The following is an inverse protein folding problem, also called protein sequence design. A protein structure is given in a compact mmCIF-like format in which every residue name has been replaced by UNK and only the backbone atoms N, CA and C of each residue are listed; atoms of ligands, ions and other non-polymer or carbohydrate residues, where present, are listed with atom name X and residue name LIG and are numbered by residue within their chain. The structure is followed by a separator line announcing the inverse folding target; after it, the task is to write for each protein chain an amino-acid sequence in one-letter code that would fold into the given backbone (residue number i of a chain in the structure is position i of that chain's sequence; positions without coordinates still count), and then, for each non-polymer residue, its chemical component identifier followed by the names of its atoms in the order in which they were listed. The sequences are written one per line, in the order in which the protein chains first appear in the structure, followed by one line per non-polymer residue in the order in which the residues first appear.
data_IF_067087349356
#
_entry.id   IF_067087349356
#
_cell.length_a   1.000
_cell.length_b   1.000
_cell.length_c   1.000
_cell.angle_alpha   90.00
_cell.angle_beta   90.00
_cell.angle_gamma   90.00
#
_symmetry.space_group_name_H-M   'P 1'
#
loop_
_entity.id
_entity.type
_entity.pdbx_description
1 polymer ?
#
# COMPACT_ATOMS: atom_id res chain seq x y z
N UNK A 1 -4.12 -7.31 -35.47
CA UNK A 1 -3.99 -8.97 -34.57
C UNK A 1 -3.72 -8.76 -33.21
N UNK A 2 -5.03 -8.63 -32.51
CA UNK A 2 -4.20 -8.54 -30.51
C UNK A 2 -3.59 -9.51 -30.25
N UNK A 3 -2.51 -9.12 -29.84
CA UNK A 3 -1.84 -10.25 -28.58
C UNK A 3 -2.78 -11.18 -27.45
N UNK A 4 -2.59 -11.78 -27.32
CA UNK A 4 -3.27 -12.75 -26.19
C UNK A 4 -2.14 -12.55 -24.67
N UNK A 5 -2.95 -12.43 -23.81
CA UNK A 5 -2.22 -12.54 -22.96
C UNK A 5 -1.85 -14.06 -22.11
N UNK A 6 -0.51 -13.95 -21.80
CA UNK A 6 -0.05 -15.48 -21.20
C UNK A 6 -1.23 -16.05 -19.98
N UNK A 7 -1.40 -17.35 -20.71
CA UNK A 7 -2.71 -18.04 -19.55
C UNK A 7 -1.47 -18.86 -18.51
N UNK A 8 -1.98 -18.45 -17.17
CA UNK A 8 -1.07 -18.98 -15.94
C UNK A 8 -2.66 -19.73 -15.45
N UNK A 9 -2.61 -21.24 -15.98
CA UNK A 9 -2.93 -22.50 -15.51
C UNK A 9 -3.27 -21.97 -13.96
N UNK A 10 -4.06 -22.10 -13.42
CA UNK A 10 -4.78 -21.98 -11.72
C UNK A 10 -6.66 -21.73 -11.96
N UNK A 11 -6.70 -23.07 -12.13
CA UNK A 11 -8.13 -23.43 -11.95
C UNK A 11 -8.11 -23.91 -10.26
N UNK A 12 -8.57 -22.70 -9.39
CA UNK A 12 -8.95 -22.86 -7.82
C UNK A 12 -10.34 -22.46 -7.87
N UNK A 13 -11.42 -23.34 -8.37
CA UNK A 13 -12.72 -23.38 -8.10
C UNK A 13 -12.74 -22.63 -6.46
N UNK A 14 -13.27 -21.25 -6.40
CA UNK A 14 -13.69 -20.71 -5.21
C UNK A 14 -15.20 -20.85 -4.81
N UNK A 15 -15.43 -21.98 -4.63
CA UNK A 15 -16.92 -22.43 -4.85
C UNK A 15 -17.48 -21.55 -2.91
N UNK A 16 -18.12 -20.33 -2.86
CA UNK A 16 -18.21 -19.48 -1.43
C UNK A 16 -18.51 -18.23 -1.67
N UNK A 17 -19.78 -17.94 -1.26
CA UNK A 17 -20.17 -16.40 -1.60
C UNK A 17 -19.58 -14.99 -0.77
N UNK A 18 -18.26 -14.69 -0.74
CA UNK A 18 -17.73 -14.04 -0.46
C UNK A 18 -16.73 -13.21 -1.33
N UNK A 19 -16.94 -12.14 -2.23
CA UNK A 19 -17.00 -11.79 -3.57
C UNK A 19 -16.10 -10.18 -2.81
N UNK A 20 -15.89 -9.65 -1.83
CA UNK A 20 -15.74 -8.14 -1.32
C UNK A 20 -14.07 -8.05 -1.17
N UNK A 21 -13.22 -8.96 -1.64
CA UNK A 21 -11.85 -8.20 -1.59
C UNK A 21 -10.98 -9.24 -2.82
N UNK A 22 -11.26 -8.39 -3.72
CA UNK A 22 -10.30 -8.20 -5.16
C UNK A 22 -10.14 -6.99 -5.11
N UNK A 23 -8.96 -6.30 -5.20
CA UNK A 23 -8.72 -5.32 -6.01
C UNK A 23 -8.14 -5.45 -7.17
N UNK A 24 -9.45 -5.99 -8.09
CA UNK A 24 -8.83 -6.20 -9.41
C UNK A 24 -8.16 -4.88 -9.68
N UNK A 25 -6.68 -4.50 -10.59
CA UNK A 25 -6.21 -3.75 -11.38
C UNK A 25 -7.37 -3.27 -12.72
N UNK A 26 -6.71 -1.93 -12.35
CA UNK A 26 -8.10 -0.98 -13.92
C UNK A 26 -7.56 -2.10 -15.15
N UNK A 27 -6.94 -2.35 -15.79
CA UNK A 27 -6.79 -3.62 -16.69
C UNK A 27 -7.86 -5.18 -16.81
N UNK A 28 -7.87 -5.35 -15.54
CA UNK A 28 -8.59 -6.63 -15.10
C UNK A 28 -9.98 -6.52 -15.07
N UNK A 29 -10.19 -5.14 -14.54
CA UNK A 29 -12.17 -4.81 -15.03
C UNK A 29 -12.22 -4.29 -16.43
N UNK A 30 -11.30 -3.99 -17.24
CA UNK A 30 -11.41 -3.57 -18.72
C UNK A 30 -11.52 -4.90 -19.18
N UNK A 31 -11.13 -6.11 -19.19
CA UNK A 31 -10.67 -7.55 -19.33
C UNK A 31 -12.42 -8.00 -18.95
N UNK A 32 -12.85 -7.86 -17.82
CA UNK A 32 -13.62 -8.68 -17.40
C UNK A 32 -15.01 -7.81 -18.44
N UNK A 33 -15.28 -6.96 -18.25
CA UNK A 33 -15.43 -5.70 -19.16
C UNK A 33 -16.47 -5.88 -20.36
N UNK A 34 -15.22 -6.65 -21.23
CA UNK A 34 -14.70 -6.92 -22.54
C UNK A 34 -15.86 -8.31 -22.78
N UNK A 35 -15.10 -9.08 -21.46
CA UNK A 35 -15.77 -10.69 -21.79
C UNK A 35 -17.26 -10.34 -21.16
N UNK A 36 -17.57 -10.21 -20.84
CA UNK A 36 -19.15 -10.17 -20.14
C UNK A 36 -19.37 -9.29 -21.18
N UNK A 37 -18.83 -8.14 -22.55
CA UNK A 37 -20.04 -7.96 -23.29
C UNK A 37 -19.88 -9.05 -24.31
N UNK A 38 -18.62 -9.34 -24.63
CA UNK A 38 -19.24 -10.69 -25.51
C UNK A 38 -19.82 -12.09 -25.19
N UNK A 39 -19.85 -12.42 -24.38
CA UNK A 39 -20.05 -13.60 -23.61
C UNK A 39 -21.84 -13.57 -23.83
N UNK A 40 -22.05 -12.26 -23.30
CA UNK A 40 -23.99 -12.05 -23.73
C UNK A 40 -24.62 -11.72 -25.33
N UNK A 41 -23.70 -11.06 -26.19
CA UNK A 41 -23.44 -10.93 -27.70
C UNK A 41 -23.64 -12.31 -28.40
N UNK A 42 -22.95 -13.33 -27.30
CA UNK A 42 -23.04 -14.55 -28.22
C UNK A 42 -24.30 -15.53 -28.09
N UNK A 43 -25.31 -15.16 -26.60
CA UNK A 43 -25.85 -16.21 -26.31
C UNK A 43 -27.29 -15.73 -26.10
N UNK A 44 -28.02 -14.05 -26.88
CA UNK A 44 -28.88 -13.59 -27.23
C UNK A 44 -29.59 -13.64 -28.88
N UNK A 45 -29.73 -15.07 -29.39
CA UNK A 45 -30.24 -15.42 -30.79
C UNK A 45 -32.18 -15.62 -30.87
N UNK A 46 -32.63 -16.00 -29.40
CA UNK A 46 -33.46 -16.52 -29.50
C UNK A 46 -34.47 -16.01 -28.27
N UNK A 47 -34.91 -15.03 -27.52
CA UNK A 47 -35.91 -14.50 -26.90
C UNK A 47 -36.55 -13.22 -27.11
N UNK A 48 -37.65 -13.15 -26.84
CA UNK A 48 -38.78 -11.79 -26.55
C UNK A 48 -37.86 -10.47 -26.58
N UNK A 49 -38.02 -9.20 -27.72
CA UNK A 49 -37.04 -8.03 -27.83
C UNK A 49 -37.64 -7.08 -26.43
N UNK A 50 -37.99 -7.33 -25.76
CA UNK A 50 -38.67 -6.69 -24.53
C UNK A 50 -37.25 -7.07 -23.43
N UNK A 51 -37.40 -8.75 -23.21
CA UNK A 51 -36.40 -8.86 -22.01
C UNK A 51 -35.17 -8.56 -22.69
N UNK A 52 -35.10 -8.76 -23.85
CA UNK A 52 -33.40 -8.42 -24.32
C UNK A 52 -32.60 -7.20 -23.57
N UNK A 53 -33.89 -6.45 -24.24
CA UNK A 53 -33.43 -4.74 -23.73
C UNK A 53 -33.00 -4.44 -22.42
N UNK A 54 -34.16 -4.59 -21.54
CA UNK A 54 -33.67 -4.64 -20.22
C UNK A 54 -32.57 -5.49 -19.71
N UNK A 55 -32.16 -6.74 -19.86
CA UNK A 55 -31.23 -7.61 -19.98
C UNK A 55 -29.83 -6.67 -20.08
N UNK A 56 -29.54 -6.29 -21.14
CA UNK A 56 -28.82 -5.38 -21.85
C UNK A 56 -28.59 -3.76 -21.06
N UNK A 57 -29.58 -3.37 -20.30
CA UNK A 57 -29.81 -1.71 -19.92
C UNK A 57 -29.10 -2.52 -18.01
N UNK A 58 -29.62 -3.76 -17.75
CA UNK A 58 -29.37 -3.86 -16.41
C UNK A 58 -27.45 -4.33 -16.60
N UNK A 59 -27.36 -4.92 -18.04
CA UNK A 59 -25.19 -5.16 -17.80
C UNK A 59 -24.66 -3.63 -18.25
N UNK A 60 -25.45 -2.81 -18.84
CA UNK A 60 -25.05 -1.58 -19.03
C UNK A 60 -24.89 -0.68 -17.86
N UNK A 61 -25.91 -1.12 -16.98
CA UNK A 61 -25.67 -0.11 -15.57
C UNK A 61 -24.85 -0.92 -14.44
N UNK A 62 -24.72 -2.01 -14.44
CA UNK A 62 -23.52 -2.68 -13.77
C UNK A 62 -22.29 -2.74 -13.76
N UNK A 63 -22.14 -2.61 -15.46
CA UNK A 63 -21.12 -2.18 -16.02
C UNK A 63 -20.23 -0.68 -15.74
N UNK A 64 -21.51 0.43 -15.61
CA UNK A 64 -21.20 2.29 -15.62
C UNK A 64 -21.09 2.21 -14.03
N UNK A 65 -21.60 1.04 -13.29
CA UNK A 65 -21.75 1.18 -11.67
C UNK A 65 -20.26 0.58 -11.04
N UNK A 66 -20.02 -0.48 -12.28
CA UNK A 66 -18.14 -0.69 -11.61
C UNK A 66 -17.23 0.37 -12.28
N UNK A 67 -17.44 0.47 -13.09
CA UNK A 67 -16.67 1.88 -13.70
C UNK A 67 -16.67 3.35 -12.93
N UNK A 68 -17.94 3.85 -12.11
CA UNK A 68 -18.32 4.84 -11.43
C UNK A 68 -18.70 4.67 -9.92
N UNK A 69 -18.12 3.53 -9.53
CA UNK A 69 -17.93 3.07 -8.14
C UNK A 69 -16.74 3.82 -7.73
N UNK A 70 -16.47 4.50 -7.43
CA UNK A 70 -15.15 5.86 -6.62
C UNK A 70 -14.40 4.33 -6.28
N UNK A 71 -13.39 3.77 -6.50
CA UNK A 71 -13.07 3.08 -5.61
C UNK A 71 -12.09 4.23 -5.27
N UNK A 72 -12.03 4.76 -4.28
CA UNK A 72 -11.33 5.96 -3.53
C UNK A 72 -9.82 5.53 -3.63
N UNK A 73 -9.32 6.07 -4.56
CA UNK A 73 -7.85 5.52 -5.01
C UNK A 73 -6.99 6.41 -4.00
N UNK A 74 -6.66 6.78 -2.86
CA UNK A 74 -6.04 7.89 -2.29
C UNK A 74 -5.28 8.95 -3.34
N UNK A 75 -5.85 9.79 -3.88
CA UNK A 75 -5.15 11.08 -4.94
C UNK A 75 -4.11 10.91 -4.38
N UNK A 76 -3.47 11.13 -2.60
CA UNK A 76 -2.25 11.05 -2.62
C UNK A 76 -1.92 9.64 -1.71
N UNK A 77 -0.71 8.86 -1.88
CA UNK A 77 -0.14 7.99 -1.11
C UNK A 77 0.80 6.95 -1.89
N UNK A 78 1.83 6.67 -0.99
CA UNK A 78 3.73 6.02 -1.34
C UNK A 78 3.07 4.89 -0.35
N UNK A 79 3.57 3.80 -1.45
CA UNK A 79 4.74 2.50 -0.85
C UNK A 79 6.03 2.23 -0.53
N UNK A 80 6.79 2.50 -0.07
CA UNK A 80 8.61 2.19 -0.18
C UNK A 80 8.33 1.00 0.31
N UNK A 81 9.53 0.21 0.01
CA UNK A 81 10.44 -0.68 0.43
C UNK A 81 12.14 -0.62 0.56
N UNK A 82 12.44 -1.56 1.08
CA UNK A 82 13.60 -1.63 1.44
C UNK A 82 14.13 -3.13 1.49
N UNK A 83 14.77 -3.64 0.52
CA UNK A 83 15.15 -4.96 0.51
C UNK A 83 16.14 -5.37 0.65
N UNK A 84 17.36 -4.38 1.21
CA UNK A 84 18.49 -4.41 1.73
C UNK A 84 18.85 -4.69 3.27
N UNK A 85 19.24 -5.18 3.95
CA UNK A 85 19.52 -4.97 5.71
C UNK A 85 20.50 -3.41 5.88
N UNK A 86 19.90 -2.99 6.83
CA UNK A 86 20.28 -1.42 7.19
C UNK A 86 21.13 -1.99 8.68
N UNK A 87 22.18 -1.59 8.34
CA UNK A 87 22.98 -1.49 10.24
C UNK A 87 22.43 -0.23 10.87
N UNK A 88 22.16 -0.52 12.00
CA UNK A 88 22.22 1.14 12.89
C UNK A 88 23.12 0.77 14.15
N UNK A 89 23.90 2.46 14.18
CA UNK A 89 24.94 1.85 15.33
C UNK A 89 24.07 1.84 16.79
N UNK A 90 24.89 1.67 17.78
CA UNK A 90 24.24 1.68 18.86
C UNK A 90 23.79 3.36 19.59
N UNK A 91 22.38 3.71 19.68
CA UNK A 91 22.17 4.73 20.40
C UNK A 91 21.75 6.19 20.04
N UNK A 92 21.66 5.60 18.54
CA UNK A 92 21.65 6.73 17.15
C UNK A 92 20.42 6.42 16.74
N UNK A 93 20.16 8.04 16.55
CA UNK A 93 18.73 7.68 15.69
C UNK A 93 19.07 8.02 13.92
N UNK A 94 18.63 6.80 13.15
CA UNK A 94 19.33 6.73 11.99
C UNK A 94 17.55 6.42 11.14
N UNK A 95 17.70 7.76 10.17
CA UNK A 95 16.52 7.73 9.00
C UNK A 95 16.83 6.35 8.37
N UNK A 96 15.56 5.27 7.75
CA UNK A 96 15.79 4.48 7.27
C UNK A 96 16.10 4.82 5.92
N UNK A 97 16.37 3.49 5.23
CA UNK A 97 16.30 3.82 3.44
C UNK A 97 15.36 3.45 2.64
N UNK A 98 14.74 3.47 1.48
CA UNK A 98 14.05 2.96 0.91
C UNK A 98 14.36 2.94 -0.45
N UNK A 99 14.85 1.61 -1.12
CA UNK A 99 15.13 1.56 -2.48
C UNK A 99 14.49 1.86 -3.47
N UNK A 100 12.77 1.02 -3.33
CA UNK A 100 12.43 1.20 -4.22
C UNK A 100 10.78 1.69 -4.13
N UNK A 101 9.79 2.07 -4.37
CA UNK A 101 8.34 2.53 -4.00
C UNK A 101 7.78 1.39 -5.05
N UNK A 102 6.24 0.29 -4.18
CA UNK A 102 5.51 -0.45 -4.99
C UNK A 102 4.67 0.44 -5.90
N UNK A 103 4.18 1.85 -5.13
CA UNK A 103 3.52 2.65 -5.38
C UNK A 103 4.09 4.68 -4.92
N UNK A 104 3.75 5.41 -5.94
CA UNK A 104 4.06 6.58 -5.46
C UNK A 104 3.12 7.89 -6.28
N UNK A 105 1.59 7.85 -5.91
CA UNK A 105 0.81 8.45 -6.72
C UNK A 105 0.92 10.29 -5.58
N UNK A 106 1.38 11.24 -7.06
CA UNK A 106 1.59 12.48 -7.00
C UNK A 106 3.23 12.63 -6.23
N UNK A 107 4.10 11.70 -6.58
CA UNK A 107 5.63 11.47 -6.79
C UNK A 107 6.35 12.58 -5.54
N UNK A 108 5.71 12.34 -4.38
CA UNK A 108 6.40 12.65 -2.77
C UNK A 108 7.58 12.07 -3.01
N UNK A 109 7.89 10.99 -2.47
CA UNK A 109 9.05 10.17 -2.19
C UNK A 109 10.48 10.25 -2.55
N UNK A 110 11.53 10.35 -1.92
CA UNK A 110 12.66 10.54 -2.25
C UNK A 110 13.36 9.73 -1.60
N UNK A 111 13.82 8.82 -2.11
CA UNK A 111 14.65 7.64 -2.18
C UNK A 111 16.19 7.90 -1.48
N UNK A 112 16.80 9.65 -1.30
CA UNK A 112 17.62 9.54 -0.79
C UNK A 112 18.18 9.13 0.84
N UNK A 113 19.29 9.85 1.23
CA UNK A 113 19.79 10.07 2.21
C UNK A 113 19.36 11.11 3.10
N UNK A 114 18.76 11.75 4.12
CA UNK A 114 17.23 10.76 4.36
C UNK A 114 16.45 10.35 3.34
N UNK A 115 15.97 9.34 3.28
CA UNK A 115 14.42 8.83 2.28
C UNK A 115 13.49 9.44 2.90
N UNK A 116 12.77 10.12 2.12
CA UNK A 116 11.73 11.25 2.96
C UNK A 116 10.47 10.91 1.52
N UNK A 117 9.18 11.53 2.46
CA UNK A 117 8.07 11.80 1.81
C UNK A 117 7.52 13.29 1.93
N UNK A 118 7.34 14.13 0.66
CA UNK A 118 7.15 15.67 0.72
C UNK A 118 5.24 15.53 0.87
N UNK A 119 4.96 15.82 1.89
CA UNK A 119 3.64 16.05 1.98
C UNK A 119 3.02 17.11 0.37
N UNK A 120 2.20 16.48 -0.61
CA UNK A 120 2.20 17.54 -1.50
C UNK A 120 0.73 18.13 -1.23
N UNK A 121 -0.10 18.16 -0.20
CA UNK A 121 -1.62 18.73 -0.03
C UNK A 121 -1.47 18.60 1.64
N UNK A 122 -2.37 19.98 2.07
CA UNK A 122 -2.90 19.84 3.28
C UNK A 122 -3.79 18.80 3.34
N UNK A 123 -3.76 17.91 4.62
CA UNK A 123 -4.75 17.46 4.75
C UNK A 123 -4.40 16.21 6.12
N UNK A 124 -5.59 15.05 6.69
CA UNK A 124 -4.80 14.19 7.51
C UNK A 124 -3.97 12.86 7.08
N UNK A 125 -2.96 12.98 7.19
CA UNK A 125 -2.31 11.73 6.72
C UNK A 125 -2.19 10.36 7.81
N UNK A 126 -2.74 8.71 6.75
CA UNK A 126 -2.47 7.94 7.71
C UNK A 126 -1.45 7.27 7.58
N UNK A 127 -0.52 6.96 8.54
CA UNK A 127 1.33 6.47 8.12
C UNK A 127 1.17 5.25 9.22
N UNK A 128 2.12 4.46 7.70
CA UNK A 128 2.54 2.91 8.86
C UNK A 128 3.92 2.92 8.44
N UNK A 129 4.11 2.12 9.54
CA UNK A 129 6.12 1.29 8.77
C UNK A 129 5.77 0.11 9.77
N UNK A 130 6.59 -0.56 8.63
CA UNK A 130 7.14 -1.83 9.64
C UNK A 130 8.46 -1.90 9.53
N UNK A 131 8.96 -2.49 10.61
CA UNK A 131 10.99 -2.92 10.44
C UNK A 131 10.98 -4.18 11.06
N UNK A 132 11.74 -5.24 10.57
CA UNK A 132 11.85 -6.59 11.14
C UNK A 132 13.37 -6.37 11.83
N UNK A 133 13.50 -6.97 13.12
CA UNK A 133 14.60 -6.24 13.91
C UNK A 133 15.71 -7.76 13.62
N UNK A 134 16.78 -7.21 13.27
CA UNK A 134 17.72 -8.43 13.84
C UNK A 134 17.43 -9.27 15.43
N UNK A 135 18.65 -10.11 15.82
CA UNK A 135 19.18 -10.82 16.79
C UNK A 135 19.43 -9.51 17.65
N UNK A 136 18.89 -9.45 19.29
CA UNK A 136 19.00 -8.56 20.05
C UNK A 136 18.58 -9.41 21.59
N UNK A 137 20.04 -8.61 22.71
CA UNK A 137 19.75 -9.20 23.76
C UNK A 137 19.47 -8.56 24.91
N UNK A 138 18.75 -8.51 25.52
CA UNK A 138 18.06 -7.61 26.59
C UNK A 138 18.40 -6.70 26.35
N UNK A 139 17.31 -5.70 24.91
CA UNK A 139 17.58 -4.34 24.26
C UNK A 139 16.03 -3.78 24.27
N UNK A 140 16.02 -2.60 23.85
CA UNK A 140 15.39 -1.76 23.34
C UNK A 140 15.39 -1.32 22.16
N UNK A 141 14.15 -1.13 21.41
CA UNK A 141 14.34 -0.66 19.53
C UNK A 141 13.23 0.08 19.62
N UNK A 142 12.96 1.28 18.93
CA UNK A 142 12.12 2.49 18.62
C UNK A 142 11.84 2.57 17.16
N UNK A 143 10.66 2.08 16.52
CA UNK A 143 10.70 2.75 15.30
C UNK A 143 9.54 3.91 15.66
N UNK A 144 10.15 5.00 14.35
CA UNK A 144 8.97 5.95 14.86
C UNK A 144 8.88 6.79 13.28
N UNK A 145 7.67 7.96 13.14
CA UNK A 145 7.83 8.91 12.49
C UNK A 145 8.15 9.88 12.78
N UNK A 146 9.24 10.93 11.30
CA UNK A 146 9.28 12.30 12.19
C UNK A 146 8.87 13.40 11.12
N UNK A 147 8.11 14.11 11.49
CA UNK A 147 7.47 15.62 10.58
C UNK A 147 8.44 16.63 10.93
N UNK A 148 9.17 17.06 9.75
CA UNK A 148 10.15 18.14 9.63
C UNK A 148 10.92 17.91 11.59
N UNK A 149 12.04 16.49 10.84
CA UNK A 149 12.58 16.69 12.09
C UNK A 149 12.05 16.62 13.47
N UNK A 150 10.59 16.61 13.49
CA UNK A 150 10.36 16.07 15.43
C UNK A 150 9.52 15.23 15.20
N UNK A 151 9.39 14.29 16.15
CA UNK A 151 9.17 13.17 16.54
C UNK A 151 7.42 13.29 16.27
N UNK A 152 6.08 12.68 15.49
CA UNK A 152 5.02 12.46 15.49
C UNK A 152 4.08 11.39 16.57
N UNK A 153 5.25 10.10 16.34
CA UNK A 153 4.28 8.81 16.36
C UNK A 153 5.59 7.57 16.63
N UNK A 154 6.03 6.95 18.00
CA UNK A 154 6.72 6.06 18.20
C UNK A 154 6.20 5.01 18.41
N UNK A 155 6.95 3.55 18.12
CA UNK A 155 6.55 2.36 18.79
C UNK A 155 8.35 1.82 19.53
N UNK A 156 7.64 1.38 20.25
CA UNK A 156 8.65 0.77 21.26
C UNK A 156 8.76 -0.41 21.99
N UNK A 157 9.64 -1.33 21.18
CA UNK A 157 9.90 -3.07 21.46
C UNK A 157 10.67 -2.54 23.06
N UNK A 158 10.65 -3.82 23.68
CA UNK A 158 11.47 -4.42 24.77
C UNK A 158 11.68 -5.56 24.07
N UNK A 159 13.34 -5.96 24.10
CA UNK A 159 13.10 -7.52 24.13
C UNK A 159 14.11 -8.04 24.88
N UNK A 160 13.17 -9.19 25.37
CA UNK A 160 13.73 -9.87 26.66
C UNK A 160 13.29 -11.41 26.63
N UNK A 161 13.84 -12.91 26.73
CA UNK A 161 15.12 -13.23 26.21
C UNK A 161 15.46 -12.40 24.85
N UNK A 162 16.71 -13.34 24.19
CA UNK A 162 17.18 -12.85 23.04
C UNK A 162 16.59 -13.76 22.09
N UNK A 163 15.80 -13.10 21.27
CA UNK A 163 14.84 -13.34 19.59
C UNK A 163 15.11 -13.05 18.64
N UNK A 164 15.32 -12.99 17.60
CA UNK A 164 15.57 -12.77 16.30
C UNK A 164 14.67 -12.47 15.41
N UNK A 165 14.82 -11.61 14.56
CA UNK A 165 13.42 -11.62 13.73
C UNK A 165 12.07 -10.90 14.37
N UNK A 166 12.11 -9.90 15.10
CA UNK A 166 10.76 -9.55 15.46
C UNK A 166 10.64 -8.31 14.74
N UNK A 167 9.25 -8.03 14.39
CA UNK A 167 9.11 -6.94 13.98
C UNK A 167 8.12 -6.02 14.60
N UNK A 168 8.29 -5.10 14.29
CA UNK A 168 7.27 -3.90 14.72
C UNK A 168 6.96 -2.91 13.80
N UNK A 169 5.70 -2.59 14.19
CA UNK A 169 4.92 -1.06 13.36
C UNK A 169 4.72 -0.39 14.11
N UNK A 170 4.92 1.04 13.82
CA UNK A 170 4.55 2.28 14.11
C UNK A 170 3.11 2.80 13.00
N UNK A 171 2.46 3.12 13.93
CA UNK A 171 0.74 3.95 12.76
C UNK A 171 0.65 4.69 13.72
N UNK A 172 0.29 5.63 12.48
CA UNK A 172 -0.63 7.11 13.14
C UNK A 172 -1.30 7.68 12.04
N UNK A 173 -2.45 8.84 12.42
CA UNK A 173 -3.15 10.17 12.02
C UNK A 173 -1.96 11.17 12.13
N UNK A 174 -1.57 11.96 11.16
CA UNK A 174 -1.17 13.22 11.35
C UNK A 174 -1.96 14.12 10.38
N UNK A 175 -2.16 15.32 10.86
CA UNK A 175 -2.38 16.70 10.09
C UNK A 175 -1.08 17.47 9.13
N UNK A 176 -0.53 16.94 8.45
CA UNK A 176 0.39 17.68 7.54
C UNK A 176 -0.17 18.79 6.55
N UNK A 177 0.84 19.98 6.43
CA UNK A 177 0.84 20.64 5.06
C UNK A 177 1.43 20.67 4.09
N UNK A 178 0.98 21.10 3.20
CA UNK A 178 2.11 20.82 1.70
C UNK A 178 3.65 21.65 2.11
N UNK A 179 4.36 20.63 1.67
CA UNK A 179 5.88 21.08 1.75
C UNK A 179 6.41 20.44 3.07
N UNK A 180 5.73 19.75 4.06
CA UNK A 180 6.01 19.40 5.09
C UNK A 180 7.10 17.91 4.67
N UNK A 181 7.77 17.66 5.32
CA UNK A 181 8.34 16.54 5.24
C UNK A 181 8.61 15.30 6.05
N UNK A 182 8.01 13.71 5.75
CA UNK A 182 7.92 12.81 6.47
C UNK A 182 8.72 11.63 6.42
N UNK A 183 9.30 11.12 7.63
CA UNK A 183 10.64 10.04 7.72
C UNK A 183 10.27 9.30 8.58
N UNK A 184 10.78 8.17 8.60
CA UNK A 184 10.77 6.81 9.52
C UNK A 184 12.25 6.67 9.75
N UNK A 185 12.46 6.97 11.04
CA UNK A 185 13.37 6.14 12.03
C UNK A 185 13.76 5.44 12.92
N UNK A 186 14.25 4.82 13.10
CA UNK A 186 14.62 3.75 14.15
C UNK A 186 15.77 4.67 15.47
N UNK A 187 15.72 3.43 16.13
CA UNK A 187 16.74 3.94 17.49
C UNK A 187 16.80 2.16 18.20
N UNK A 188 18.21 2.30 18.59
CA UNK A 188 18.41 1.39 19.91
C UNK A 188 19.36 1.58 21.30
N UNK A 189 19.51 1.11 22.04
CA UNK A 189 20.47 1.02 22.95
C UNK A 189 21.81 0.37 22.35
N UNK A 190 21.92 -0.81 21.64
CA UNK A 190 22.81 -1.34 21.22
C UNK A 190 22.52 -1.33 19.79
N UNK A 191 23.92 -2.10 19.19
CA UNK A 191 23.72 -1.54 17.02
C UNK A 191 23.09 -3.01 16.94
N UNK A 192 22.19 -2.81 16.12
CA UNK A 192 21.76 -3.79 15.25
C UNK A 192 21.44 -3.81 13.92
N UNK A 193 21.03 -4.96 12.78
CA UNK A 193 20.46 -5.10 11.96
C UNK A 193 19.07 -4.76 11.50
N UNK A 194 18.36 -3.86 11.02
CA UNK A 194 17.40 -4.09 10.13
C UNK A 194 17.03 -4.61 9.19
N UNK A 195 16.00 -5.60 8.83
CA UNK A 195 15.82 -7.02 7.94
C UNK A 195 15.43 -6.14 6.60
N UNK A 196 15.37 -6.16 5.45
CA UNK A 196 14.94 -6.14 4.47
C UNK A 196 14.59 -7.05 3.30
N UNK A 197 15.94 -8.41 3.77
CA UNK A 197 15.63 -9.06 2.32
C UNK A 197 14.59 -10.92 2.59
N UNK A 198 14.07 -10.93 3.89
CA UNK A 198 13.27 -11.98 4.10
C UNK A 198 11.80 -11.30 4.35
N UNK A 199 11.69 -10.16 4.80
CA UNK A 199 10.20 -9.59 5.33
C UNK A 199 10.81 -7.79 4.72
N UNK A 200 10.23 -7.42 3.07
CA UNK A 200 10.77 -6.31 3.45
C UNK A 200 10.05 -5.34 4.33
N UNK A 201 11.46 -4.28 4.85
CA UNK A 201 11.06 -3.16 5.70
C UNK A 201 10.05 -1.95 4.90
N UNK A 202 8.90 -1.58 5.21
CA UNK A 202 8.17 -0.52 4.49
C UNK A 202 7.25 0.39 5.29
N UNK A 203 6.60 1.68 4.55
CA UNK A 203 6.39 1.96 4.97
C UNK A 203 5.34 2.70 3.99
N UNK A 204 4.33 2.48 4.40
CA UNK A 204 3.25 3.38 3.59
C UNK A 204 2.60 4.47 4.04
N UNK A 205 2.12 5.46 3.05
CA UNK A 205 1.51 7.07 4.18
C UNK A 205 0.18 7.45 2.84
N UNK A 206 -0.69 7.40 3.30
CA UNK A 206 -1.91 8.49 2.37
C UNK A 206 -2.83 8.96 3.03
N UNK A 207 -3.16 10.30 2.29
CA UNK A 207 -4.14 10.86 2.88
C UNK A 207 -5.34 10.38 3.00
N UNK A 208 -6.06 10.78 4.06
CA UNK A 208 -7.39 9.88 4.50
C UNK A 208 -8.37 10.69 4.26
N UNK A 209 -7.61 12.63 4.50
CA UNK A 209 -8.84 13.65 4.48
C UNK A 209 -8.05 14.86 4.55
N UNK A 210 -8.72 15.94 2.88
CA UNK A 210 -8.49 16.82 2.74
C UNK A 210 -8.58 18.04 4.05
N UNK A 211 -7.91 19.07 4.37
CA UNK A 211 -8.86 19.94 4.85
C UNK A 211 -8.21 21.36 4.22
N UNK A 212 -9.72 21.38 3.52
CA UNK A 212 -9.57 23.34 2.61
C UNK A 212 -9.99 24.28 3.84
N UNK A 213 -9.05 24.95 3.88
CA UNK A 213 -8.64 26.43 4.34
C UNK A 213 -9.37 27.03 3.86
#
# INVERSE_FOLDING_TARGET
MPVLPPTSDHNQELVGDDLTHIALNYEWRRWLGYLIGEFFESRIAHTDDNAEIEARNRVRNLIHDLYTSETIVPTVAVRAINTANQVIPANTLTSLNFSSTDYDFEFGWSSGQPANFQIPRDGIYRMTANALFGSTVSSWRVLGFYKNGSLVDRSLLQVNPAISGIGVVSACEQYCVAGDTVTVRVQGNEGFSVFGAIIPTSVAISLVSEVTI
#
